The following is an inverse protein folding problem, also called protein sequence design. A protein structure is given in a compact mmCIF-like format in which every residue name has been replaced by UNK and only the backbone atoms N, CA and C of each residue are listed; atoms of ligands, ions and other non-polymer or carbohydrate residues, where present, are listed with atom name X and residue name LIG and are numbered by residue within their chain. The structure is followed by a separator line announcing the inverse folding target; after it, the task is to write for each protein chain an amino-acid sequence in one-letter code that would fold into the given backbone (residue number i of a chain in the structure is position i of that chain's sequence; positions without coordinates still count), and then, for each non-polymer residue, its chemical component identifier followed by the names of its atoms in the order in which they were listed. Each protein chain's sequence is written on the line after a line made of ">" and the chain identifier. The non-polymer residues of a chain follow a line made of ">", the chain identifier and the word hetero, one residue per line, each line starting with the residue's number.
data_IF_121911945773
#
_entry.id   IF_121911945773
#
_cell.length_a   1.000
_cell.length_b   1.000
_cell.length_c   1.000
_cell.angle_alpha   90.00
_cell.angle_beta   90.00
_cell.angle_gamma   90.00
#
_symmetry.space_group_name_H-M   'P 1'
#
loop_
_entity.id
_entity.type
_entity.pdbx_description
1 polymer ?
#
# COMPACT_ATOMS: atom_id res chain seq x y z
N UNK A 1 14.98 10.04 1.28
CA UNK A 1 13.83 9.58 0.08
C UNK A 1 12.98 10.07 0.08
N UNK A 2 12.38 11.32 -1.49
CA UNK A 2 10.77 11.71 -0.97
C UNK A 2 10.07 11.88 -2.15
N UNK A 3 8.66 11.39 -1.41
CA UNK A 3 7.97 10.68 -2.58
C UNK A 3 7.18 12.25 -3.15
N UNK A 4 7.50 12.46 -4.48
CA UNK A 4 7.06 13.30 -5.04
C UNK A 4 5.31 13.88 -5.56
N UNK A 5 5.30 12.50 -6.12
CA UNK A 5 3.59 11.61 -6.60
C UNK A 5 3.66 10.01 -6.49
N UNK A 6 2.58 9.83 -5.83
CA UNK A 6 2.46 8.42 -6.11
C UNK A 6 0.82 8.22 -6.90
N UNK A 7 0.61 7.82 -8.15
CA UNK A 7 -0.77 7.31 -8.52
C UNK A 7 -0.80 5.72 -8.73
N UNK A 8 -1.99 4.94 -8.51
CA UNK A 8 -2.22 3.86 -7.94
C UNK A 8 -3.52 3.56 -9.36
N UNK A 9 -3.20 2.35 -9.69
CA UNK A 9 -4.13 2.09 -11.01
C UNK A 9 -4.37 0.81 -10.67
N UNK A 10 -5.42 0.19 -10.56
CA UNK A 10 -6.24 -1.09 -10.15
C UNK A 10 -7.58 -1.55 -10.67
N UNK A 11 -7.47 -2.26 -10.95
CA UNK A 11 -8.94 -3.06 -11.94
C UNK A 11 -9.07 -4.12 -10.97
N UNK A 12 -10.49 -3.61 -10.03
CA UNK A 12 -11.46 -3.74 -9.03
C UNK A 12 -12.53 -5.18 -9.34
N UNK A 13 -12.75 -5.46 -10.50
CA UNK A 13 -14.05 -5.68 -10.94
C UNK A 13 -14.94 -5.20 -10.80
N UNK A 14 -16.40 -4.85 -10.72
CA UNK A 14 -17.59 -4.42 -10.69
C UNK A 14 -17.06 -3.67 -8.65
N UNK A 15 -17.25 -2.22 -8.72
CA UNK A 15 -17.37 -1.59 -7.68
C UNK A 15 -18.25 -1.62 -7.20
N UNK A 16 -18.10 -1.72 -5.82
CA UNK A 16 -19.57 -2.27 -4.54
C UNK A 16 -19.79 -0.76 -4.12
N UNK A 17 -18.45 0.11 -3.61
CA UNK A 17 -18.34 1.18 -2.95
C UNK A 17 -17.26 1.93 -3.18
N UNK A 18 -16.96 2.78 -3.96
CA UNK A 18 -16.02 3.79 -4.64
C UNK A 18 -15.17 4.35 -3.31
N UNK A 19 -15.60 5.34 -2.62
CA UNK A 19 -14.92 5.50 -1.60
C UNK A 19 -14.51 4.82 -0.39
N UNK A 20 -14.60 3.43 -0.21
CA UNK A 20 -14.11 2.49 0.23
C UNK A 20 -13.08 1.75 -0.68
N UNK A 21 -13.05 1.38 -1.45
CA UNK A 21 -12.16 1.29 -2.66
C UNK A 21 -10.99 1.56 -2.64
N UNK A 22 -11.34 3.42 -3.04
CA UNK A 22 -10.13 4.18 -3.08
C UNK A 22 -9.12 4.21 -1.45
N UNK A 23 -10.15 4.36 -0.33
CA UNK A 23 -9.35 4.32 0.96
C UNK A 23 -8.21 2.77 0.86
N UNK A 24 -8.94 1.55 0.70
CA UNK A 24 -7.85 0.42 0.44
C UNK A 24 -7.02 0.77 -0.08
N UNK A 25 -7.06 1.22 -1.54
CA UNK A 25 -6.25 1.85 -2.54
C UNK A 25 -5.06 2.42 -1.47
N UNK A 26 -5.26 3.46 -0.77
CA UNK A 26 -4.47 4.11 -0.06
C UNK A 26 -4.04 4.00 0.88
N UNK A 27 -4.71 3.10 1.79
CA UNK A 27 -3.84 2.36 2.78
C UNK A 27 -2.93 1.34 2.42
N UNK A 28 -3.41 0.63 1.23
CA UNK A 28 -2.29 -0.78 1.29
C UNK A 28 -0.87 0.08 0.83
N UNK A 29 -1.27 1.42 -0.39
CA UNK A 29 0.14 2.20 -0.85
C UNK A 29 1.12 2.73 0.09
N UNK A 30 -0.04 3.07 1.31
CA UNK A 30 0.55 3.61 2.38
C UNK A 30 1.68 2.36 3.16
N UNK A 31 0.67 2.00 3.73
CA UNK A 31 1.66 0.27 4.09
C UNK A 31 3.01 -0.27 3.20
N UNK A 32 2.43 0.19 1.81
CA UNK A 32 3.51 -0.72 0.94
C UNK A 32 4.65 -0.08 0.63
N UNK A 33 4.47 1.26 0.88
CA UNK A 33 5.54 2.28 0.92
C UNK A 33 6.29 2.68 2.32
N UNK A 34 5.69 2.43 3.33
CA UNK A 34 6.46 1.96 4.76
C UNK A 34 7.52 0.79 4.64
N UNK A 35 7.47 -0.19 4.15
CA UNK A 35 8.19 -1.18 3.64
C UNK A 35 9.10 -1.40 2.97
N UNK A 36 8.81 -0.51 1.97
CA UNK A 36 9.95 0.05 0.87
C UNK A 36 11.11 0.78 1.42
N UNK A 37 10.73 1.84 1.98
CA UNK A 37 11.72 2.58 2.52
C UNK A 37 12.07 3.11 4.07
N UNK A 38 11.25 2.52 4.97
CA UNK A 38 11.63 2.87 6.56
C UNK A 38 11.56 1.18 7.43
N UNK A 39 10.27 0.46 7.09
CA UNK A 39 10.17 -0.41 8.11
C UNK A 39 11.11 -1.45 7.95
N UNK A 40 11.50 -1.73 8.87
CA UNK A 40 12.55 -3.10 9.06
C UNK A 40 12.23 -3.90 10.46
N UNK A 41 12.46 -5.37 10.46
CA UNK A 41 12.73 -5.98 11.71
C UNK A 41 14.40 -6.19 11.90
N UNK A 42 14.69 -5.47 12.74
CA UNK A 42 16.03 -5.58 13.44
C UNK A 42 16.40 -6.05 14.61
N UNK A 43 17.09 -7.10 14.50
CA UNK A 43 17.68 -8.18 15.37
C UNK A 43 19.16 -8.05 15.59
N UNK A 44 19.09 -7.59 17.10
CA UNK A 44 20.62 -7.89 17.68
C UNK A 44 21.10 -9.28 17.72
N UNK A 45 22.54 -9.46 18.09
CA UNK A 45 23.66 -10.51 17.83
C UNK A 45 22.83 -11.67 19.05
N UNK A 46 22.46 -11.38 20.25
CA UNK A 46 21.60 -12.09 21.08
C UNK A 46 20.03 -12.29 20.66
N UNK A 47 19.73 -11.74 19.61
CA UNK A 47 18.35 -12.24 19.44
C UNK A 47 17.19 -11.59 19.60
N UNK A 48 17.87 -10.42 20.03
CA UNK A 48 16.45 -9.59 20.77
C UNK A 48 16.33 -8.07 19.62
N UNK A 49 14.67 -8.02 19.52
CA UNK A 49 14.22 -7.36 18.07
C UNK A 49 14.57 -5.94 19.44
N UNK A 50 15.35 -5.35 18.54
CA UNK A 50 16.08 -3.49 19.42
C UNK A 50 14.71 -2.95 18.65
N UNK A 51 13.77 -3.09 17.71
CA UNK A 51 12.76 -1.58 17.36
C UNK A 51 11.45 -2.28 17.58
N UNK A 52 11.33 -3.23 18.84
CA UNK A 52 10.23 -3.54 18.85
C UNK A 52 8.85 -2.58 18.99
N UNK A 53 9.28 -1.39 19.01
CA UNK A 53 8.36 0.03 19.69
C UNK A 53 7.89 0.61 18.64
N UNK A 54 6.96 1.64 18.70
CA UNK A 54 6.46 2.38 18.08
C UNK A 54 7.66 3.76 18.00
N UNK A 55 8.56 3.85 18.14
CA UNK A 55 9.46 5.13 18.64
C UNK A 55 10.55 4.67 17.84
N UNK A 56 10.73 3.06 17.55
CA UNK A 56 11.83 2.65 16.63
C UNK A 56 11.61 1.98 15.61
N UNK A 57 10.41 1.08 15.30
CA UNK A 57 9.68 0.80 14.03
C UNK A 57 8.89 1.93 13.44
N UNK A 58 9.42 2.49 12.32
CA UNK A 58 9.29 3.99 11.83
C UNK A 58 7.95 3.64 10.64
N UNK A 59 6.80 3.39 11.31
CA UNK A 59 5.59 3.32 10.32
C UNK A 59 5.57 4.92 9.91
N UNK A 60 4.97 4.92 8.38
CA UNK A 60 4.64 6.41 7.80
C UNK A 60 3.59 7.01 8.74
N UNK A 61 4.03 8.46 8.56
CA UNK A 61 2.83 9.55 8.94
C UNK A 61 1.97 9.98 8.05
N UNK A 62 1.41 10.68 8.53
CA UNK A 62 0.76 12.18 7.14
C UNK A 62 1.91 12.79 6.49
N UNK A 63 2.99 12.94 6.53
CA UNK A 63 3.84 14.04 6.25
C UNK A 63 4.91 12.72 5.56
N UNK A 64 5.06 11.86 5.52
CA UNK A 64 6.05 11.24 4.40
C UNK A 64 5.52 10.89 2.98
N UNK A 65 4.22 11.12 3.14
CA UNK A 65 3.07 10.75 1.64
C UNK A 65 3.10 11.88 0.77
N UNK A 66 2.95 11.88 -0.27
CA UNK A 66 1.82 12.94 -0.92
C UNK A 66 0.35 12.23 -0.57
N UNK A 67 -0.65 12.79 -1.23
CA UNK A 67 -1.71 12.43 -1.06
C UNK A 67 -1.85 11.67 -2.61
N UNK A 68 -2.50 10.13 -2.28
CA UNK A 68 -2.30 9.21 -3.45
C UNK A 68 -3.16 8.94 -3.76
N UNK A 69 -3.25 9.28 -5.49
CA UNK A 69 -3.94 9.40 -6.53
C UNK A 69 -4.11 7.93 -7.04
N UNK A 70 -5.69 7.78 -6.67
CA UNK A 70 -6.33 6.59 -6.88
C UNK A 70 -7.41 6.81 -8.39
N UNK A 71 -6.61 5.53 -8.76
CA UNK A 71 -7.63 5.43 -10.22
C UNK A 71 -8.16 3.74 -10.77
N UNK A 72 -10.00 3.98 -10.26
CA UNK A 72 -10.18 2.92 -10.29
C UNK A 72 -10.57 2.23 -12.08
N UNK A 73 -10.02 1.20 -12.34
CA UNK A 73 -10.55 0.65 -13.51
C UNK A 73 -11.82 -0.77 -13.18
N UNK A 74 -12.65 -0.52 -13.90
CA UNK A 74 -13.89 -1.53 -13.57
C UNK A 74 -13.88 -2.41 -14.32
N UNK A 75 -13.44 -4.07 -14.32
CA UNK A 75 -13.15 -4.63 -15.23
C UNK A 75 -14.30 -6.36 -14.90
N UNK A 76 -15.54 -6.39 -14.92
CA UNK A 76 -16.27 -6.87 -13.90
C UNK A 76 -16.16 -8.50 -14.55
N UNK A 77 -15.84 -9.48 -13.66
CA UNK A 77 -15.56 -10.73 -13.56
C UNK A 77 -16.21 -11.19 -14.15
N UNK A 78 -16.01 -11.98 -15.38
CA UNK A 78 -17.68 -12.98 -15.97
C UNK A 78 -17.92 -14.20 -15.02
N UNK A 79 -17.09 -14.80 -14.22
CA UNK A 79 -17.06 -15.88 -13.33
C UNK A 79 -17.62 -15.67 -11.94
N UNK A 80 -17.98 -14.35 -11.71
CA UNK A 80 -18.62 -13.63 -10.38
C UNK A 80 -19.86 -13.10 -10.72
N UNK A 81 -20.66 -13.87 -9.82
CA UNK A 81 -22.25 -13.56 -10.39
C UNK A 81 -22.74 -12.08 -9.83
N UNK A 82 -21.60 -11.24 -9.37
CA UNK A 82 -21.90 -9.63 -8.95
C UNK A 82 -20.69 -9.49 -9.60
N UNK A 83 -20.09 -9.79 -10.81
CA UNK A 83 -18.66 -9.11 -11.12
C UNK A 83 -17.70 -9.07 -10.62
N UNK A 84 -17.75 -8.89 -9.19
CA UNK A 84 -16.46 -7.77 -8.38
C UNK A 84 -15.61 -8.72 -8.26
N UNK A 85 -14.33 -8.00 -7.60
CA UNK A 85 -13.07 -9.21 -6.95
C UNK A 85 -12.55 -8.42 -5.54
N UNK A 86 -11.83 -8.85 -4.94
CA UNK A 86 -11.07 -8.57 -3.97
C UNK A 86 -10.34 -6.98 -3.73
N UNK A 87 -10.13 -6.66 -3.31
CA UNK A 87 -9.34 -5.10 -3.19
C UNK A 87 -8.52 -5.11 -1.81
N UNK A 88 -8.61 -5.40 -1.02
CA UNK A 88 -8.09 -5.16 0.60
C UNK A 88 -6.36 -5.69 0.25
N UNK A 89 -6.25 -6.34 -0.31
CA UNK A 89 -4.49 -6.69 -0.16
C UNK A 89 -3.79 -6.42 -1.62
N UNK A 90 -4.23 -6.08 -2.62
CA UNK A 90 -4.13 -5.88 -3.78
C UNK A 90 -2.91 -4.66 -3.93
N UNK A 91 -3.83 -3.39 -3.01
CA UNK A 91 -2.84 -2.27 -3.05
C UNK A 91 -1.41 -2.13 -2.65
N UNK A 92 -1.43 -3.12 -1.39
CA UNK A 92 -0.14 -3.64 -0.73
C UNK A 92 1.37 -3.80 -1.61
N UNK A 93 0.98 -4.62 -2.36
CA UNK A 93 1.93 -5.48 -3.42
C UNK A 93 2.66 -4.56 -4.32
N UNK A 94 2.20 -3.67 -5.42
CA UNK A 94 3.11 -2.73 -5.86
C UNK A 94 4.29 -2.00 -5.55
N UNK A 95 3.98 -1.26 -4.28
CA UNK A 95 4.91 -0.23 -3.75
C UNK A 95 6.14 -0.55 -3.75
N UNK A 96 6.21 -2.06 -2.87
CA UNK A 96 7.79 -1.91 -3.28
C UNK A 96 8.86 -1.92 -4.48
N UNK A 97 8.13 -2.59 -5.06
CA UNK A 97 8.91 -2.63 -6.38
C UNK A 97 9.00 -1.45 -7.29
N UNK A 98 7.49 -0.50 -7.47
CA UNK A 98 7.64 0.74 -8.04
C UNK A 98 8.73 1.97 -7.13
N UNK A 99 8.80 1.95 -5.95
CA UNK A 99 9.93 2.40 -5.08
C UNK A 99 10.85 2.10 -5.68
N UNK A 100 11.24 1.05 -5.06
CA UNK A 100 12.94 0.18 -5.83
C UNK A 100 13.36 0.98 -7.17
N UNK A 101 12.63 0.92 -8.11
CA UNK A 101 12.62 1.09 -9.76
C UNK A 101 12.96 2.87 -9.50
N UNK A 102 12.33 3.32 -8.61
CA UNK A 102 12.05 5.31 -8.77
C UNK A 102 13.20 5.46 -8.01
N UNK A 103 14.21 5.23 -7.53
CA UNK A 103 15.30 5.63 -6.60
C UNK A 103 16.52 5.33 -7.44
#
# INVERSE_FOLDING_TARGET
>A
VEILRYTAFMDVGQVVHRSNVEGQMQGGVLQGAGWALNEEYYYTEDGTMANSSLLDYRMPTTTDLPMIDTVIIEVPNPRHPFGIRGVGESPIVPPLAAIANAI
#
